data_IF_006717413313
#
_entry.id   IF_006717413313
#
_cell.length_a   1.000
_cell.length_b   1.000
_cell.length_c   1.000
_cell.angle_alpha   90.00
_cell.angle_beta   90.00
_cell.angle_gamma   90.00
#
_symmetry.space_group_name_H-M   'P 1'
#
loop_
_entity.id
_entity.type
_entity.pdbx_description
1 polymer ?
#
# COMPACT_ATOMS: atom_id res chain seq x y z
N UNK A 1 15.44 -4.58 -59.86
CA UNK A 1 15.59 -5.56 -59.21
C UNK A 1 14.01 -5.12 -58.01
N UNK A 2 12.76 -5.62 -58.54
CA UNK A 2 11.67 -5.20 -57.73
C UNK A 2 11.39 -6.45 -56.54
N UNK A 3 12.01 -6.35 -55.25
CA UNK A 3 11.70 -7.44 -54.48
C UNK A 3 11.21 -6.80 -53.42
N UNK A 4 9.90 -6.59 -52.48
CA UNK A 4 9.08 -6.86 -51.73
C UNK A 4 9.42 -5.34 -50.93
N UNK A 5 8.11 -4.75 -51.11
CA UNK A 5 6.94 -4.41 -49.99
C UNK A 5 6.40 -5.05 -49.25
N UNK A 6 6.94 -6.00 -48.23
CA UNK A 6 6.31 -6.62 -47.48
C UNK A 6 5.47 -5.54 -46.58
N UNK A 7 4.39 -5.81 -46.34
CA UNK A 7 3.05 -5.30 -45.75
C UNK A 7 3.71 -5.07 -44.26
N UNK A 8 3.44 -3.33 -44.60
CA UNK A 8 3.23 -2.71 -43.44
C UNK A 8 1.67 -3.31 -42.65
N UNK A 9 1.89 -4.61 -41.99
CA UNK A 9 0.56 -4.88 -41.35
C UNK A 9 1.21 -5.41 -39.86
N UNK A 10 2.19 -4.66 -39.37
CA UNK A 10 2.53 -5.07 -37.84
C UNK A 10 1.23 -4.03 -37.30
N UNK A 11 0.37 -4.85 -36.77
CA UNK A 11 -0.19 -4.85 -35.23
C UNK A 11 -0.72 -3.60 -34.26
N UNK A 12 -1.95 -3.64 -35.88
CA UNK A 12 -2.59 -1.74 -34.90
C UNK A 12 -3.82 -2.91 -33.92
N UNK A 13 -2.93 -3.28 -32.64
CA UNK A 13 -3.65 -4.29 -31.43
C UNK A 13 -4.46 -2.80 -31.00
N UNK A 14 -5.56 -2.02 -31.59
CA UNK A 14 -6.46 -1.05 -30.35
C UNK A 14 -6.84 -2.29 -29.36
N UNK A 15 -6.21 -2.24 -28.54
CA UNK A 15 -6.98 -2.50 -27.32
C UNK A 15 -8.00 -1.67 -27.00
N UNK A 16 -9.34 -2.33 -27.41
CA UNK A 16 -10.54 -1.18 -26.95
C UNK A 16 -10.78 -1.76 -25.52
N UNK A 17 -10.35 -0.64 -24.66
CA UNK A 17 -11.49 -0.74 -23.53
C UNK A 17 -12.56 -0.45 -23.38
N UNK A 18 -13.48 -1.62 -23.48
CA UNK A 18 -14.91 -1.54 -23.24
C UNK A 18 -15.27 -0.93 -21.65
N UNK A 19 -15.55 0.59 -21.87
CA UNK A 19 -15.61 1.55 -20.79
C UNK A 19 -17.64 1.29 -20.59
N UNK A 20 -17.87 0.81 -19.61
CA UNK A 20 -19.12 0.99 -19.19
C UNK A 20 -20.00 2.14 -19.51
N UNK A 21 -21.10 2.34 -20.60
CA UNK A 21 -21.83 3.54 -20.48
C UNK A 21 -21.65 4.17 -20.12
N UNK A 22 -21.47 6.09 -19.93
CA UNK A 22 -21.42 6.45 -18.89
C UNK A 22 -22.41 7.47 -18.67
N UNK A 23 -23.80 6.24 -18.55
CA UNK A 23 -25.06 6.97 -18.33
C UNK A 23 -26.33 5.81 -17.99
N UNK A 24 -27.27 5.89 -17.64
CA UNK A 24 -28.10 4.94 -16.72
C UNK A 24 -29.41 5.29 -17.30
N UNK A 25 -30.56 4.48 -17.44
CA UNK A 25 -31.75 4.32 -17.80
C UNK A 25 -33.01 4.95 -16.52
N UNK A 26 -33.53 5.83 -17.18
CA UNK A 26 -34.79 6.46 -15.71
C UNK A 26 -36.00 6.18 -16.89
N UNK A 27 -36.80 5.97 -16.41
CA UNK A 27 -38.00 6.25 -16.48
C UNK A 27 -38.91 7.11 -15.22
N UNK A 28 -39.60 7.96 -15.81
CA UNK A 28 -40.86 8.59 -14.99
C UNK A 28 -42.15 8.77 -15.42
N UNK A 29 -43.81 8.42 -14.52
CA UNK A 29 -44.93 8.99 -15.21
C UNK A 29 -45.02 10.17 -15.15
N UNK A 30 -45.02 10.40 -15.79
CA UNK A 30 -45.54 12.35 -15.49
C UNK A 30 -47.15 12.44 -15.59
N UNK A 31 -47.58 13.36 -14.63
CA UNK A 31 -48.89 14.27 -14.66
C UNK A 31 -49.04 15.43 -14.13
N UNK A 32 -49.81 16.20 -14.85
CA UNK A 32 -50.08 17.29 -14.79
C UNK A 32 -50.97 17.51 -13.13
N UNK A 33 -50.89 19.07 -12.94
CA UNK A 33 -51.32 19.44 -11.73
C UNK A 33 -52.84 18.97 -11.43
N UNK A 34 -53.56 18.99 -12.54
CA UNK A 34 -55.15 18.23 -12.33
C UNK A 34 -54.96 16.40 -12.31
N UNK A 35 -53.91 15.73 -11.86
CA UNK A 35 -53.26 14.53 -11.68
C UNK A 35 -53.88 13.47 -13.27
N UNK A 36 -54.34 14.69 -14.24
CA UNK A 36 -53.91 14.00 -15.51
C UNK A 36 -53.15 13.77 -15.99
N UNK A 37 -52.31 12.35 -17.33
CA UNK A 37 -51.46 12.00 -17.51
C UNK A 37 -51.04 13.02 -18.69
N UNK A 38 -49.66 13.55 -18.68
CA UNK A 38 -49.20 14.22 -19.88
C UNK A 38 -48.91 13.08 -20.74
N UNK A 39 -49.92 12.74 -21.27
CA UNK A 39 -49.76 11.89 -22.68
C UNK A 39 -48.95 12.44 -23.74
N UNK A 40 -48.00 11.51 -24.76
CA UNK A 40 -47.70 12.28 -26.19
C UNK A 40 -47.42 13.87 -25.73
N UNK A 41 -47.03 14.19 -24.76
CA UNK A 41 -46.66 15.39 -24.52
C UNK A 41 -44.88 15.53 -24.59
N UNK A 42 -44.48 16.54 -25.28
CA UNK A 42 -42.93 16.93 -25.19
C UNK A 42 -42.66 17.55 -23.67
N UNK A 43 -41.52 17.10 -23.23
CA UNK A 43 -41.25 17.23 -21.81
C UNK A 43 -39.79 18.12 -21.64
N UNK A 44 -39.57 19.11 -20.95
CA UNK A 44 -37.95 19.20 -20.42
C UNK A 44 -37.90 18.47 -18.72
N UNK A 45 -36.90 17.95 -18.72
CA UNK A 45 -36.57 17.00 -17.75
C UNK A 45 -35.32 17.49 -17.21
N UNK A 46 -35.01 18.54 -16.01
CA UNK A 46 -33.38 18.35 -15.64
C UNK A 46 -33.35 17.86 -14.29
N UNK A 47 -32.14 16.55 -14.53
CA UNK A 47 -32.12 15.76 -13.89
C UNK A 47 -30.57 16.35 -12.94
N UNK A 48 -30.55 15.96 -11.71
CA UNK A 48 -29.47 16.12 -10.86
C UNK A 48 -28.73 15.00 -9.88
N UNK A 49 -27.81 14.81 -9.57
CA UNK A 49 -26.90 14.02 -8.96
C UNK A 49 -26.70 14.73 -7.67
N UNK A 50 -27.14 14.57 -6.81
CA UNK A 50 -27.10 15.14 -5.35
C UNK A 50 -25.89 14.06 -4.46
N UNK A 51 -25.27 14.52 -3.79
CA UNK A 51 -24.36 13.72 -2.64
C UNK A 51 -24.57 13.68 -1.11
N UNK A 52 -24.84 12.82 -0.51
CA UNK A 52 -25.11 12.99 0.41
C UNK A 52 -26.41 12.56 1.05
N UNK A 53 -27.55 13.95 0.68
CA UNK A 53 -28.71 13.76 1.37
C UNK A 53 -29.76 14.34 -0.01
N UNK A 54 -31.19 14.19 -0.23
CA UNK A 54 -32.01 14.52 -0.63
C UNK A 54 -31.57 16.26 -1.28
N UNK A 55 -31.07 17.05 0.04
CA UNK A 55 -31.10 18.38 -0.32
C UNK A 55 -29.74 18.53 -0.55
N UNK A 56 -28.58 17.83 -0.92
CA UNK A 56 -27.11 17.45 -1.03
C UNK A 56 -27.00 18.69 -2.07
N UNK A 57 -25.52 18.71 -2.20
CA UNK A 57 -24.84 19.42 -3.42
C UNK A 57 -25.04 18.99 -4.62
N UNK A 58 -25.81 18.92 -5.72
CA UNK A 58 -25.47 18.78 -6.94
C UNK A 58 -24.04 18.04 -7.48
N UNK A 59 -23.32 17.33 -7.27
CA UNK A 59 -22.40 16.80 -8.06
C UNK A 59 -22.53 16.71 -9.62
N UNK A 60 -23.33 16.50 -10.62
CA UNK A 60 -23.80 16.63 -11.90
C UNK A 60 -25.15 17.10 -12.33
N UNK A 61 -25.42 18.22 -12.86
CA UNK A 61 -26.64 18.49 -13.83
C UNK A 61 -26.88 18.49 -15.42
N UNK A 62 -27.86 17.89 -15.53
CA UNK A 62 -27.75 18.23 -16.94
C UNK A 62 -29.41 18.14 -17.19
N UNK A 63 -30.00 18.59 -18.87
CA UNK A 63 -30.99 18.62 -19.22
C UNK A 63 -31.39 18.07 -20.20
N UNK A 64 -32.46 17.32 -20.42
CA UNK A 64 -32.99 16.46 -21.72
C UNK A 64 -34.41 16.75 -22.27
N UNK A 65 -34.60 16.82 -23.17
CA UNK A 65 -35.86 17.03 -23.65
C UNK A 65 -36.29 15.48 -24.06
N UNK A 66 -37.95 14.92 -23.80
CA UNK A 66 -38.39 13.62 -24.48
C UNK A 66 -39.80 13.75 -24.65
N UNK A 67 -40.61 13.27 -25.70
CA UNK A 67 -42.23 12.68 -25.97
C UNK A 67 -42.36 11.72 -24.93
N UNK A 68 -43.37 11.76 -23.75
CA UNK A 68 -44.00 11.17 -23.06
C UNK A 68 -45.15 10.36 -24.11
N UNK A 69 -45.26 8.47 -23.48
CA UNK A 69 -45.93 7.87 -24.09
C UNK A 69 -47.34 8.37 -23.98
N UNK A 70 -48.29 7.10 -24.54
CA UNK A 70 -49.74 7.66 -24.66
C UNK A 70 -50.37 7.14 -22.81
N UNK A 71 -49.00 6.65 -21.80
CA UNK A 71 -49.59 6.46 -20.21
C UNK A 71 -48.70 7.13 -19.56
N UNK A 72 -48.35 8.47 -20.39
CA UNK A 72 -47.44 9.60 -19.66
C UNK A 72 -45.97 9.31 -19.31
N UNK A 73 -45.30 8.28 -19.56
CA UNK A 73 -43.87 7.73 -19.41
C UNK A 73 -43.12 8.31 -20.11
N UNK A 74 -42.26 9.25 -19.21
CA UNK A 74 -41.08 9.17 -19.92
C UNK A 74 -39.96 8.60 -20.15
N UNK A 75 -39.01 8.39 -21.38
CA UNK A 75 -38.05 7.47 -20.78
C UNK A 75 -36.71 8.40 -20.93
N UNK A 76 -35.71 8.24 -20.80
CA UNK A 76 -34.34 8.76 -20.56
C UNK A 76 -32.29 7.99 -20.12
N UNK A 77 -31.64 8.69 -20.40
CA UNK A 77 -30.64 8.22 -20.26
C UNK A 77 -30.23 9.29 -19.76
N UNK A 78 -29.89 8.94 -18.31
CA UNK A 78 -29.78 9.70 -17.86
C UNK A 78 -27.59 9.96 -18.08
N UNK A 79 -27.26 10.71 -18.03
CA UNK A 79 -25.55 11.50 -18.38
C UNK A 79 -25.72 11.39 -19.96
N UNK A 80 -26.72 11.21 -21.10
CA UNK A 80 -27.01 11.50 -21.94
C UNK A 80 -27.24 12.27 -22.31
N UNK A 81 -27.51 13.56 -21.56
CA UNK A 81 -28.34 14.71 -21.62
C UNK A 81 -27.10 16.15 -21.79
N UNK A 82 -27.83 17.24 -22.20
CA UNK A 82 -26.67 18.85 -22.19
C UNK A 82 -26.45 18.61 -20.53
N UNK A 83 -25.07 18.71 -20.13
CA UNK A 83 -24.31 18.56 -18.72
C UNK A 83 -24.85 20.09 -18.72
N UNK A 84 -24.92 20.80 -17.72
CA UNK A 84 -25.46 21.98 -17.10
C UNK A 84 -24.47 22.45 -16.14
N UNK A 85 -23.54 21.50 -15.20
CA UNK A 85 -22.81 21.69 -14.28
C UNK A 85 -21.99 20.26 -14.20
N UNK A 86 -20.92 19.72 -13.86
CA UNK A 86 -19.98 18.79 -13.74
C UNK A 86 -20.54 17.77 -15.23
N UNK A 87 -19.39 16.82 -15.13
CA UNK A 87 -19.89 15.38 -15.90
C UNK A 87 -20.07 14.21 -15.58
N UNK A 88 -20.56 13.40 -15.65
CA UNK A 88 -20.95 12.12 -15.55
C UNK A 88 -19.98 11.31 -15.10
N UNK A 89 -18.82 11.23 -15.54
CA UNK A 89 -17.91 10.87 -15.49
C UNK A 89 -17.17 10.65 -14.36
N UNK A 90 -17.26 12.21 -14.11
CA UNK A 90 -16.42 12.59 -12.90
C UNK A 90 -17.31 12.75 -11.16
N UNK A 91 -18.45 12.22 -11.62
CA UNK A 91 -19.51 11.67 -10.35
C UNK A 91 -18.47 10.64 -9.26
N UNK A 92 -18.02 11.33 -8.62
CA UNK A 92 -17.26 9.87 -7.39
C UNK A 92 -18.76 9.11 -6.83
N UNK A 93 -18.91 8.37 -7.23
CA UNK A 93 -19.88 7.24 -7.12
C UNK A 93 -19.44 7.09 -5.32
N UNK A 94 -17.93 6.57 -5.01
CA UNK A 94 -17.95 5.71 -4.02
C UNK A 94 -17.71 7.40 -2.57
N UNK A 95 -18.28 8.28 -2.52
CA UNK A 95 -18.25 9.31 -1.79
C UNK A 95 -19.20 9.32 -0.73
N UNK A 96 -20.21 8.45 -0.85
CA UNK A 96 -21.20 7.70 0.06
C UNK A 96 -22.76 7.70 -0.86
N UNK A 97 -22.98 8.32 -0.01
CA UNK A 97 -25.35 7.50 -0.66
C UNK A 97 -25.30 8.86 -1.87
N UNK A 98 -26.19 8.61 -2.94
CA UNK A 98 -26.02 9.31 -4.16
C UNK A 98 -27.37 9.70 -4.21
N UNK A 99 -28.03 10.27 -4.59
CA UNK A 99 -29.82 11.09 -5.15
C UNK A 99 -29.77 11.21 -6.23
N UNK A 100 -30.82 10.87 -7.29
CA UNK A 100 -31.85 11.55 -8.00
C UNK A 100 -32.40 12.97 -8.10
N UNK A 101 -32.57 13.61 -8.21
CA UNK A 101 -33.21 14.79 -8.39
C UNK A 101 -33.59 15.40 -9.53
N UNK A 102 -34.94 14.96 -10.00
CA UNK A 102 -35.79 15.43 -11.26
C UNK A 102 -36.53 16.59 -10.82
N UNK A 103 -36.72 17.69 -12.22
CA UNK A 103 -37.27 18.51 -12.45
C UNK A 103 -37.60 18.43 -13.30
N UNK A 104 -38.78 18.82 -14.15
CA UNK A 104 -39.88 18.72 -14.77
C UNK A 104 -40.83 19.84 -15.41
N UNK A 105 -40.60 20.16 -16.83
CA UNK A 105 -41.29 21.07 -17.15
C UNK A 105 -42.53 20.28 -18.38
N UNK A 106 -43.53 19.98 -17.90
CA UNK A 106 -44.51 19.67 -18.83
C UNK A 106 -45.19 20.05 -20.24
N UNK A 107 -44.51 21.50 -20.32
CA UNK A 107 -44.86 21.99 -22.03
C UNK A 107 -43.68 22.07 -22.80
N UNK A 108 -42.30 21.31 -22.19
CA UNK A 108 -41.69 21.63 -22.96
C UNK A 108 -40.16 22.62 -22.87
N UNK A 109 -40.84 23.85 -22.12
CA UNK A 109 -39.99 25.01 -22.02
C UNK A 109 -38.93 24.91 -21.11
N UNK A 110 -38.63 25.60 -19.50
CA UNK A 110 -37.23 26.16 -18.86
C UNK A 110 -38.11 26.07 -17.70
N UNK A 111 -39.86 26.34 -17.05
CA UNK A 111 -40.33 26.63 -15.98
C UNK A 111 -40.78 25.35 -15.77
N UNK A 112 -39.61 24.90 -14.42
CA UNK A 112 -39.49 23.10 -14.14
C UNK A 112 -40.91 23.41 -12.71
N UNK A 113 -42.17 22.77 -13.20
CA UNK A 113 -43.34 22.60 -11.91
C UNK A 113 -43.39 21.30 -10.91
N UNK A 114 -42.51 20.35 -11.53
CA UNK A 114 -42.85 19.08 -10.94
C UNK A 114 -41.29 18.74 -10.34
N UNK A 115 -41.28 18.13 -9.30
CA UNK A 115 -39.98 18.07 -8.81
C UNK A 115 -40.21 17.00 -7.50
N UNK A 116 -39.43 15.84 -8.03
CA UNK A 116 -39.05 14.68 -7.02
C UNK A 116 -37.65 13.88 -7.00
N UNK A 117 -37.14 13.47 -5.66
CA UNK A 117 -35.76 13.17 -4.91
C UNK A 117 -36.25 12.13 -4.94
N UNK A 118 -35.17 10.83 -5.09
CA UNK A 118 -35.21 9.20 -4.72
C UNK A 118 -33.40 8.94 -4.67
N UNK A 119 -33.62 8.46 -3.46
CA UNK A 119 -31.89 7.86 -3.60
C UNK A 119 -31.46 6.83 -4.69
N UNK A 120 -30.75 6.79 -4.95
CA UNK A 120 -29.98 5.94 -5.75
C UNK A 120 -29.53 4.34 -4.85
N UNK A 121 -30.62 3.35 -4.94
CA UNK A 121 -30.00 2.30 -4.41
C UNK A 121 -29.24 1.30 -5.62
N UNK A 122 -28.16 0.67 -4.50
CA UNK A 122 -27.17 -0.26 -5.45
C UNK A 122 -28.52 -1.38 -5.78
N UNK A 123 -28.02 -1.84 -7.36
CA UNK A 123 -28.58 -2.88 -7.66
C UNK A 123 -27.81 -4.15 -7.21
N UNK A 124 -28.01 -5.69 -6.59
CA UNK A 124 -27.63 -6.54 -6.66
C UNK A 124 -26.06 -6.70 -7.31
N UNK A 125 -26.04 -6.69 -8.75
CA UNK A 125 -25.00 -6.71 -9.42
C UNK A 125 -23.79 -5.93 -8.64
N UNK A 126 -24.11 -4.64 -8.67
CA UNK A 126 -23.10 -3.13 -8.07
C UNK A 126 -22.73 -3.03 -6.53
N UNK A 127 -23.24 -3.81 -6.05
CA UNK A 127 -23.36 -3.97 -4.80
C UNK A 127 -21.83 -5.05 -4.72
N UNK A 128 -21.73 -6.46 -5.48
CA UNK A 128 -20.80 -7.04 -5.84
C UNK A 128 -19.80 -6.23 -6.39
N UNK A 129 -19.78 -5.21 -7.38
CA UNK A 129 -18.90 -4.85 -8.21
C UNK A 129 -18.07 -4.07 -7.15
N UNK A 130 -18.81 -3.01 -5.77
CA UNK A 130 -18.64 -2.20 -5.30
C UNK A 130 -17.57 -2.88 -4.27
N UNK A 131 -17.66 -4.30 -3.62
CA UNK A 131 -16.90 -4.90 -3.24
C UNK A 131 -15.34 -5.32 -3.40
N UNK A 132 -15.44 -4.76 -4.83
CA UNK A 132 -13.94 -4.51 -5.23
C UNK A 132 -12.84 -3.62 -5.37
N UNK A 133 -13.08 -3.55 -3.98
CA UNK A 133 -12.04 -2.42 -3.11
C UNK A 133 -10.55 -3.42 -4.29
N UNK A 134 -10.08 -2.71 -4.38
CA UNK A 134 -8.07 -2.80 -5.03
C UNK A 134 -7.61 -3.92 -3.97
N UNK A 135 -7.63 -5.45 -3.63
CA UNK A 135 -6.86 -6.24 -3.16
C UNK A 135 -5.51 -5.90 -2.94
N UNK A 136 -5.01 -5.05 -3.44
CA UNK A 136 -3.78 -4.94 -3.98
C UNK A 136 -3.05 -5.90 -4.52
N UNK A 137 -1.49 -5.98 -5.25
CA UNK A 137 -1.23 -7.38 -5.71
C UNK A 137 0.01 -8.29 -4.81
N UNK A 138 -0.38 -9.38 -4.87
CA UNK A 138 0.74 -9.92 -3.83
C UNK A 138 2.14 -9.80 -3.96
N UNK A 139 2.73 -9.13 -4.98
CA UNK A 139 3.88 -9.12 -4.99
C UNK A 139 4.28 -7.05 -5.56
N UNK A 140 5.01 -6.73 -4.77
CA UNK A 140 5.27 -5.14 -5.38
C UNK A 140 6.92 -5.31 -5.61
N UNK A 141 7.12 -4.88 -6.61
CA UNK A 141 8.50 -4.61 -7.03
C UNK A 141 8.89 -3.38 -7.52
N UNK A 142 9.93 -2.61 -6.87
CA UNK A 142 10.17 -1.14 -7.39
C UNK A 142 11.97 -1.47 -7.86
N UNK A 143 11.86 -0.90 -8.91
CA UNK A 143 13.30 -0.80 -9.46
C UNK A 143 13.73 -0.37 -10.84
N UNK A 144 15.08 -0.30 -11.11
CA UNK A 144 15.52 0.95 -12.15
C UNK A 144 15.69 2.05 -11.79
N UNK A 145 15.33 3.22 -12.73
CA UNK A 145 15.29 4.74 -12.49
C UNK A 145 14.09 4.98 -11.48
N UNK A 146 13.48 4.40 -11.29
CA UNK A 146 12.44 5.00 -10.26
C UNK A 146 12.40 5.94 -9.53
N UNK A 147 11.82 6.92 -9.56
CA UNK A 147 11.86 8.10 -8.75
C UNK A 147 10.89 8.43 -7.58
N UNK A 148 11.15 8.80 -6.07
CA UNK A 148 10.37 8.65 -4.99
C UNK A 148 8.75 9.21 -5.43
N UNK A 149 8.21 10.09 -6.41
CA UNK A 149 7.14 10.52 -6.50
C UNK A 149 6.68 8.93 -7.41
N UNK A 150 7.22 8.25 -8.08
CA UNK A 150 6.84 7.32 -9.28
C UNK A 150 6.82 5.81 -7.88
N UNK A 151 7.75 6.09 -7.12
CA UNK A 151 7.97 4.25 -6.20
C UNK A 151 6.48 5.22 -5.02
N UNK A 152 5.92 6.28 -4.63
CA UNK A 152 4.89 6.65 -3.92
C UNK A 152 3.38 6.22 -5.15
N UNK A 153 3.40 6.31 -5.95
CA UNK A 153 2.62 6.59 -7.18
C UNK A 153 2.15 5.35 -6.86
N UNK A 154 3.29 4.20 -7.07
CA UNK A 154 3.15 2.93 -7.51
C UNK A 154 2.65 2.02 -6.28
N UNK A 155 3.34 2.15 -5.12
CA UNK A 155 2.86 1.80 -3.52
C UNK A 155 1.43 2.08 -3.49
N UNK A 156 0.91 3.41 -3.60
CA UNK A 156 -0.21 3.58 -3.78
C UNK A 156 -1.57 3.21 -4.41
N UNK A 157 -1.01 2.66 -5.90
CA UNK A 157 -2.19 2.10 -6.53
C UNK A 157 -1.97 0.53 -6.17
N UNK A 158 -1.03 0.00 -5.75
CA UNK A 158 -0.40 -1.45 -5.76
C UNK A 158 -0.80 -2.37 -4.26
N UNK A 159 -0.41 -1.43 -3.22
CA UNK A 159 -1.07 -2.05 -1.96
C UNK A 159 -2.27 -2.14 -1.59
N UNK A 160 -1.91 -3.42 -1.10
CA UNK A 160 -3.65 -3.61 -0.32
C UNK A 160 -3.64 -4.64 0.74
N UNK A 161 -4.87 -5.93 1.05
CA UNK A 161 -4.95 -6.75 2.07
C UNK A 161 -4.16 -7.93 1.56
N UNK A 162 -3.75 -7.87 0.36
CA UNK A 162 -3.25 -9.07 0.09
C UNK A 162 -1.73 -8.99 -0.58
N UNK A 163 -1.27 -8.03 -0.17
CA UNK A 163 0.29 -7.73 -0.73
C UNK A 163 1.10 -8.66 0.46
N UNK A 164 2.03 -9.46 -0.34
CA UNK A 164 2.60 -10.34 0.81
C UNK A 164 4.42 -9.69 0.67
N UNK A 165 4.96 -9.52 -0.47
CA UNK A 165 6.11 -9.26 -1.02
C UNK A 165 5.98 -8.16 -1.59
N UNK A 166 7.57 -7.48 -0.84
CA UNK A 166 8.00 -6.10 -1.43
C UNK A 166 9.02 -6.14 -1.61
N UNK A 167 9.64 -5.81 -2.57
CA UNK A 167 10.96 -5.72 -3.98
C UNK A 167 11.51 -4.37 -4.01
N UNK A 168 12.59 -4.28 -3.16
CA UNK A 168 13.42 -2.44 -3.60
C UNK A 168 14.47 -3.36 -4.10
N UNK A 169 14.63 -3.46 -5.09
CA UNK A 169 16.20 -3.89 -6.44
C UNK A 169 16.97 -3.04 -7.20
N UNK A 170 17.60 -2.89 -7.06
CA UNK A 170 18.88 -1.94 -7.78
C UNK A 170 18.22 -0.59 -8.60
N UNK A 171 17.54 0.31 -7.32
CA UNK A 171 17.04 1.59 -7.58
C UNK A 171 17.82 2.58 -8.26
N UNK A 172 18.28 3.19 -8.90
CA UNK A 172 19.23 4.17 -9.11
C UNK A 172 18.85 5.78 -8.84
N UNK A 173 17.39 5.83 -8.74
CA UNK A 173 16.64 7.39 -8.67
C UNK A 173 16.39 7.49 -7.03
N UNK A 174 15.85 6.57 -6.96
CA UNK A 174 14.83 6.26 -5.30
C UNK A 174 16.04 6.88 -4.31
N UNK A 175 15.32 7.84 -3.08
CA UNK A 175 16.40 8.37 -2.37
C UNK A 175 15.69 7.99 -0.93
N UNK A 176 14.22 8.42 -0.50
CA UNK A 176 13.19 7.50 0.30
C UNK A 176 12.16 7.09 -0.14
N UNK A 177 11.78 5.59 0.84
CA UNK A 177 11.32 4.95 0.71
C UNK A 177 10.15 4.83 2.12
N UNK A 178 8.81 4.85 1.87
CA UNK A 178 7.71 4.81 2.20
C UNK A 178 6.63 3.63 2.54
N UNK A 179 7.10 2.93 3.31
CA UNK A 179 6.04 2.04 3.71
C UNK A 179 5.18 2.06 4.94
N UNK A 180 4.98 3.11 5.02
CA UNK A 180 4.05 3.49 6.25
C UNK A 180 2.72 2.56 5.78
N UNK A 181 2.26 2.58 5.16
CA UNK A 181 0.98 1.38 4.99
C UNK A 181 1.01 0.18 5.21
N UNK A 182 2.59 0.19 5.02
CA UNK A 182 2.77 -1.62 5.11
C UNK A 182 2.35 -2.09 6.84
N UNK A 183 1.26 -2.87 7.16
CA UNK A 183 1.74 -3.77 8.53
C UNK A 183 2.10 -5.01 8.46
N UNK A 184 1.72 -6.25 7.69
CA UNK A 184 2.30 -7.24 7.84
C UNK A 184 3.12 -7.81 6.15
N UNK A 185 3.95 -8.47 5.97
CA UNK A 185 4.30 -9.04 4.90
C UNK A 185 5.22 -10.34 5.23
N UNK A 186 5.39 -11.05 4.25
CA UNK A 186 5.56 -12.30 4.06
C UNK A 186 7.32 -11.86 4.14
N UNK A 187 7.75 -11.77 2.76
CA UNK A 187 8.70 -11.00 2.38
C UNK A 187 8.94 -9.35 2.00
N UNK A 188 10.34 -9.28 2.79
CA UNK A 188 10.48 -7.85 2.49
C UNK A 188 12.07 -7.60 2.00
N UNK A 189 12.40 -7.35 0.93
CA UNK A 189 13.91 -7.31 0.45
C UNK A 189 14.24 -5.60 -0.03
N UNK A 190 15.13 -4.94 0.27
CA UNK A 190 15.81 -4.17 0.20
C UNK A 190 16.82 -3.77 -0.63
N UNK A 191 17.29 -4.35 -1.90
CA UNK A 191 19.01 -4.33 -2.03
C UNK A 191 19.23 -3.57 -2.98
N UNK A 192 20.80 -3.11 -3.29
CA UNK A 192 21.47 -2.72 -4.45
C UNK A 192 21.21 -1.41 -4.57
N UNK A 193 20.62 -0.66 -3.49
CA UNK A 193 19.95 1.03 -4.10
C UNK A 193 21.07 2.15 -4.16
N UNK A 194 21.76 2.33 -4.96
CA UNK A 194 22.36 3.52 -4.76
C UNK A 194 22.12 4.65 -4.32
N UNK A 195 20.66 5.05 -3.87
CA UNK A 195 20.83 6.33 -3.46
C UNK A 195 19.57 6.10 -2.39
N UNK A 196 19.00 5.11 -1.91
CA UNK A 196 18.34 4.95 -1.35
C UNK A 196 18.81 5.86 0.37
N UNK A 197 18.30 6.76 1.13
CA UNK A 197 19.13 7.22 2.17
C UNK A 197 17.71 6.94 3.59
N UNK A 198 16.91 6.48 3.01
CA UNK A 198 16.02 6.66 4.28
C UNK A 198 14.72 6.18 4.01
N UNK A 199 14.20 4.75 4.75
CA UNK A 199 13.22 3.89 4.97
C UNK A 199 12.00 4.08 5.71
N UNK A 200 10.80 4.37 5.18
CA UNK A 200 9.86 4.44 6.91
C UNK A 200 9.17 2.93 7.14
N UNK A 201 9.34 2.77 7.96
CA UNK A 201 8.68 1.20 8.82
C UNK A 201 7.65 1.58 9.93
N UNK A 202 7.13 2.98 9.87
CA UNK A 202 6.45 2.83 10.87
C UNK A 202 5.20 2.10 11.63
N UNK A 203 4.60 1.13 10.75
CA UNK A 203 3.44 0.85 10.78
C UNK A 203 3.66 -0.72 10.85
N UNK A 204 5.09 -1.37 9.96
CA UNK A 204 5.63 -2.99 9.88
C UNK A 204 5.36 -3.44 11.52
N UNK A 205 4.87 -4.29 11.68
CA UNK A 205 4.06 -5.17 12.92
C UNK A 205 4.93 -6.17 13.08
N UNK A 206 4.71 -7.32 11.68
CA UNK A 206 5.40 -8.67 11.50
C UNK A 206 5.75 -8.96 10.20
N UNK A 207 6.85 -9.92 10.10
CA UNK A 207 7.57 -10.52 8.67
C UNK A 207 7.41 -11.97 8.90
N UNK A 208 6.91 -12.58 8.05
CA UNK A 208 6.58 -13.92 8.22
C UNK A 208 7.75 -14.75 7.47
N UNK A 209 8.43 -14.75 6.61
CA UNK A 209 9.60 -15.01 6.04
C UNK A 209 10.93 -14.58 6.14
N UNK A 210 11.10 -13.38 5.70
CA UNK A 210 12.44 -13.11 5.01
C UNK A 210 12.00 -11.39 5.33
N UNK A 211 13.05 -10.67 6.03
CA UNK A 211 13.60 -9.60 5.94
C UNK A 211 15.18 -9.14 5.86
N UNK A 212 15.02 -8.41 4.19
CA UNK A 212 16.72 -8.19 4.05
C UNK A 212 16.78 -7.27 3.21
N UNK A 213 18.09 -6.46 4.10
CA UNK A 213 18.46 -5.11 3.56
C UNK A 213 20.18 -4.98 3.15
N UNK A 214 20.45 -5.04 2.60
CA UNK A 214 21.77 -5.22 1.66
C UNK A 214 22.08 -4.41 1.07
N UNK A 215 23.63 -3.82 0.63
CA UNK A 215 24.02 -3.13 -0.52
C UNK A 215 23.44 -1.91 -0.63
N UNK A 216 22.73 -1.15 0.60
CA UNK A 216 22.14 0.42 0.33
C UNK A 216 23.23 1.24 1.07
N UNK A 217 24.06 1.35 0.49
CA UNK A 217 25.12 1.98 0.63
C UNK A 217 24.76 3.98 1.30
N UNK A 218 24.29 4.43 1.19
CA UNK A 218 23.01 5.75 1.62
C UNK A 218 22.47 5.55 3.08
N UNK A 219 21.99 4.54 3.31
CA UNK A 219 21.06 4.24 4.26
C UNK A 219 22.03 4.58 5.83
N UNK A 220 21.53 5.64 6.13
CA UNK A 220 22.14 6.11 7.53
C UNK A 220 21.48 4.81 8.75
N UNK A 221 20.33 4.81 8.77
CA UNK A 221 19.55 4.59 9.80
C UNK A 221 18.40 3.08 10.04
N UNK A 222 17.94 2.29 10.44
CA UNK A 222 17.00 1.71 10.43
C UNK A 222 16.06 1.50 11.91
N UNK A 223 15.15 1.99 11.72
CA UNK A 223 14.47 2.19 13.01
C UNK A 223 12.87 1.59 12.29
N UNK A 224 12.48 0.43 13.17
CA UNK A 224 11.44 -0.29 13.10
C UNK A 224 10.50 -0.39 14.53
N UNK A 225 9.71 0.62 14.45
CA UNK A 225 9.19 0.79 15.91
C UNK A 225 8.03 0.18 16.50
N UNK A 226 7.29 -0.51 15.24
CA UNK A 226 6.51 -1.74 15.77
C UNK A 226 6.54 -3.14 15.43
N UNK A 227 7.67 -3.10 14.71
CA UNK A 227 7.81 -4.68 14.61
C UNK A 227 8.20 -5.40 16.03
N UNK A 228 7.30 -6.43 15.64
CA UNK A 228 6.67 -7.60 17.00
C UNK A 228 7.73 -8.26 16.96
N UNK A 229 7.90 -9.36 15.59
CA UNK A 229 8.28 -10.38 15.45
C UNK A 229 8.79 -10.46 14.02
N UNK A 230 9.54 -11.57 13.65
CA UNK A 230 9.82 -12.09 12.60
C UNK A 230 9.79 -13.57 12.74
N UNK A 231 8.90 -13.90 12.13
CA UNK A 231 8.75 -15.50 12.59
C UNK A 231 9.56 -16.30 11.43
N UNK A 232 9.94 -16.48 9.75
CA UNK A 232 10.91 -17.23 8.86
C UNK A 232 11.78 -17.39 9.09
N UNK A 233 12.73 -17.07 7.82
CA UNK A 233 13.70 -17.09 7.86
C UNK A 233 14.67 -16.00 8.68
N UNK A 234 15.79 -16.26 8.85
CA UNK A 234 16.79 -15.15 8.99
C UNK A 234 16.38 -13.46 8.82
N UNK A 235 16.83 -12.74 9.43
CA UNK A 235 17.01 -11.21 9.24
C UNK A 235 18.37 -10.62 8.95
N UNK A 236 18.08 -10.38 7.96
CA UNK A 236 19.55 -9.85 7.17
C UNK A 236 19.49 -8.41 6.82
N UNK A 237 21.01 -7.87 7.23
CA UNK A 237 20.74 -6.75 7.39
C UNK A 237 22.43 -6.54 7.30
N UNK A 238 23.09 -6.25 5.76
CA UNK A 238 24.54 -6.05 5.48
C UNK A 238 24.99 -5.15 4.80
N UNK A 239 26.13 -4.79 4.37
CA UNK A 239 26.73 -4.46 3.71
C UNK A 239 26.23 -2.81 3.06
N UNK A 240 25.49 -2.30 4.23
CA UNK A 240 25.05 -1.30 4.24
C UNK A 240 25.79 0.18 5.16
N UNK A 241 26.68 0.18 4.17
CA UNK A 241 28.02 1.52 4.28
C UNK A 241 28.05 2.11 5.14
N UNK A 242 26.54 3.47 4.95
CA UNK A 242 26.41 4.53 5.83
C UNK A 242 25.32 4.00 7.19
N UNK A 243 25.14 2.74 7.25
CA UNK A 243 24.42 2.49 8.46
C UNK A 243 25.01 2.61 9.57
N UNK A 244 24.45 3.47 10.54
CA UNK A 244 24.75 3.76 11.99
C UNK A 244 24.30 3.20 12.65
N UNK A 245 22.92 2.96 13.20
CA UNK A 245 22.18 2.50 14.06
C UNK A 245 20.80 1.41 13.15
N UNK A 246 20.71 0.61 13.84
CA UNK A 246 19.48 -0.46 13.92
C UNK A 246 18.66 -0.29 15.28
N UNK A 247 17.17 0.36 15.45
CA UNK A 247 16.51 -0.38 16.36
C UNK A 247 15.02 -0.49 16.07
N UNK A 248 15.16 -1.70 17.00
CA UNK A 248 13.61 -2.61 16.84
C UNK A 248 12.90 -2.65 17.97
N UNK A 249 12.64 -1.53 18.77
CA UNK A 249 12.35 -1.18 20.47
C UNK A 249 11.56 -2.47 20.55
N UNK A 250 10.62 -2.51 19.77
CA UNK A 250 9.37 -3.73 20.68
C UNK A 250 9.37 -5.18 19.78
N UNK A 251 10.51 -5.66 19.10
CA UNK A 251 10.70 -6.84 18.95
C UNK A 251 11.01 -7.84 19.95
N UNK A 252 10.30 -8.89 20.21
CA UNK A 252 10.09 -9.63 21.05
C UNK A 252 10.60 -11.19 20.55
N UNK A 253 10.54 -11.54 18.86
CA UNK A 253 10.68 -12.78 18.43
C UNK A 253 11.63 -12.46 17.40
N UNK A 254 12.48 -13.44 16.72
CA UNK A 254 13.21 -13.27 15.93
C UNK A 254 13.58 -14.85 15.35
N UNK A 255 13.86 -15.51 14.46
CA UNK A 255 14.44 -16.69 13.78
C UNK A 255 15.93 -16.71 14.28
N UNK A 256 16.92 -15.88 13.46
CA UNK A 256 17.96 -15.27 13.32
C UNK A 256 17.81 -14.16 12.72
N UNK A 257 19.52 -13.51 13.27
CA UNK A 257 19.23 -12.14 13.21
C UNK A 257 21.11 -12.23 12.61
N UNK A 258 21.14 -10.88 11.40
CA UNK A 258 22.57 -10.88 10.98
C UNK A 258 22.73 -9.70 10.53
N UNK A 259 23.11 -8.82 11.32
CA UNK A 259 23.32 -7.17 11.39
C UNK A 259 24.70 -7.25 10.85
N UNK A 260 25.07 -7.69 9.63
CA UNK A 260 26.74 -8.03 9.82
C UNK A 260 27.66 -7.37 8.68
N UNK A 261 28.69 -6.60 8.59
CA UNK A 261 29.65 -6.30 7.99
C UNK A 261 28.72 -4.62 7.49
N UNK A 262 28.21 -4.23 8.28
CA UNK A 262 27.89 -2.67 8.41
C UNK A 262 29.00 -1.83 8.92
N UNK A 263 30.15 -1.80 8.27
CA UNK A 263 31.36 -0.65 8.72
C UNK A 263 31.37 0.57 9.68
N UNK A 264 29.88 1.37 9.72
CA UNK A 264 29.74 2.35 10.86
C UNK A 264 28.62 1.90 11.45
N UNK A 265 28.17 0.65 11.65
CA UNK A 265 27.32 0.14 12.66
C UNK A 265 27.57 0.15 14.08
N UNK A 266 27.09 1.04 15.13
CA UNK A 266 27.61 1.10 16.11
C UNK A 266 26.47 0.90 17.84
N UNK A 267 25.37 1.53 16.99
CA UNK A 267 24.27 1.17 17.58
C UNK A 267 23.46 0.29 17.21
N UNK A 268 22.69 -0.97 18.11
CA UNK A 268 21.67 -1.98 17.73
C UNK A 268 21.07 -1.92 18.82
N UNK A 269 19.56 -1.15 19.08
CA UNK A 269 18.61 -1.91 19.86
C UNK A 269 17.47 -2.71 19.90
N UNK A 270 17.51 -3.53 20.31
CA UNK A 270 16.67 -4.48 20.55
C UNK A 270 16.12 -5.28 22.06
N UNK A 271 15.99 -4.40 22.30
CA UNK A 271 15.18 -4.46 24.17
C UNK A 271 14.62 -5.08 25.04
N UNK A 272 14.13 -5.97 23.68
CA UNK A 272 12.71 -6.60 24.36
C UNK A 272 13.09 -7.95 23.48
N UNK A 273 13.95 -8.70 23.52
CA UNK A 273 13.93 -9.62 22.33
C UNK A 273 14.39 -11.21 23.35
N UNK A 274 13.39 -11.63 23.42
CA UNK A 274 13.47 -12.99 24.22
C UNK A 274 13.57 -14.25 23.61
N UNK A 275 13.31 -14.12 22.55
CA UNK A 275 12.72 -15.73 21.54
C UNK A 275 13.60 -15.76 20.55
N UNK A 276 14.30 -16.38 20.45
CA UNK A 276 15.16 -16.76 18.93
C UNK A 276 14.93 -17.93 18.48
N UNK A 277 14.71 -18.96 17.53
CA UNK A 277 13.92 -20.14 17.10
C UNK A 277 14.51 -21.63 17.87
N UNK A 278 13.78 -22.42 18.13
CA UNK A 278 14.40 -23.63 18.48
C UNK A 278 15.21 -24.59 17.69
N UNK A 279 16.64 -24.47 17.92
CA UNK A 279 18.01 -25.80 17.56
C UNK A 279 18.77 -25.14 16.39
N UNK A 280 19.49 -24.06 16.71
CA UNK A 280 20.79 -23.66 15.39
C UNK A 280 19.94 -22.12 15.82
N UNK A 281 19.62 -21.64 15.84
CA UNK A 281 19.88 -19.59 15.95
C UNK A 281 20.61 -19.25 16.26
N UNK A 282 21.07 -18.49 14.68
CA UNK A 282 22.53 -17.28 14.66
C UNK A 282 22.28 -15.84 15.17
N UNK A 283 22.57 -15.70 16.13
CA UNK A 283 22.60 -13.94 16.14
C UNK A 283 24.41 -13.28 15.93
N UNK A 284 24.76 -13.01 14.53
CA UNK A 284 25.74 -12.20 13.57
C UNK A 284 25.67 -11.35 13.76
N UNK A 285 26.63 -10.24 14.90
CA UNK A 285 27.02 -8.56 14.52
C UNK A 285 28.17 -9.04 14.29
N UNK A 286 29.29 -9.50 13.26
CA UNK A 286 30.40 -9.00 12.68
C UNK A 286 30.15 -8.48 11.77
N UNK A 287 31.59 -8.09 11.87
CA UNK A 287 31.89 -6.84 11.02
C UNK A 287 31.12 -5.35 10.45
N UNK A 288 31.01 -5.06 11.99
CA UNK A 288 30.61 -3.86 12.28
C UNK A 288 31.52 -2.72 13.10
N UNK A 289 30.80 -1.53 13.31
CA UNK A 289 31.85 -0.92 14.60
C UNK A 289 31.16 -0.52 15.97
N UNK A 290 31.21 -1.41 16.10
CA UNK A 290 30.33 -2.26 17.64
C UNK A 290 31.34 -1.58 18.85
N UNK A 291 30.87 -0.27 19.91
CA UNK A 291 31.68 -0.73 20.84
C UNK A 291 31.79 -1.81 21.53
N UNK A 292 33.09 -1.34 22.83
CA UNK A 292 33.17 -2.48 23.82
C UNK A 292 31.14 -2.29 24.82
N UNK A 293 31.30 -1.61 25.45
CA UNK A 293 29.96 -1.18 25.57
C UNK A 293 28.68 -1.66 24.75
N UNK A 294 28.75 -1.74 23.85
CA UNK A 294 27.66 -2.42 23.04
C UNK A 294 27.34 -3.37 23.01
N UNK A 295 28.40 -3.99 22.88
CA UNK A 295 28.58 -5.44 23.29
C UNK A 295 28.47 -6.24 24.10
N UNK A 296 28.60 -5.51 25.11
CA UNK A 296 28.20 -6.11 26.39
C UNK A 296 26.68 -5.46 27.20
N UNK A 297 26.21 -4.80 26.58
CA UNK A 297 24.81 -4.39 26.29
C UNK A 297 24.17 -5.76 25.37
N UNK A 298 24.61 -6.50 24.46
CA UNK A 298 24.05 -7.35 23.84
C UNK A 298 24.16 -8.42 24.49
N UNK A 299 25.82 -8.72 25.26
CA UNK A 299 25.63 -9.79 25.88
C UNK A 299 24.57 -10.11 27.10
N UNK A 300 24.51 -9.01 27.75
CA UNK A 300 23.56 -8.98 29.03
C UNK A 300 22.32 -9.28 28.58
N UNK A 301 21.29 -8.90 27.44
CA UNK A 301 20.64 -8.77 26.82
C UNK A 301 20.09 -10.29 26.62
N UNK A 302 21.28 -11.03 25.73
CA UNK A 302 21.46 -12.28 25.29
C UNK A 302 21.07 -13.69 26.54
N UNK A 303 21.11 -12.86 28.07
CA UNK A 303 21.14 -14.02 29.27
C UNK A 303 19.99 -13.93 28.82
N UNK A 304 18.39 -13.73 28.45
CA UNK A 304 17.18 -13.52 28.65
C UNK A 304 16.71 -14.32 27.63
N UNK A 305 17.13 -14.62 26.32
CA UNK A 305 16.56 -14.81 24.90
C UNK A 305 16.10 -16.58 25.67
N UNK A 306 15.21 -16.96 24.92
CA UNK A 306 14.70 -18.30 24.75
C UNK A 306 15.55 -19.07 23.58
N UNK A 307 15.90 -19.97 23.23
CA UNK A 307 16.31 -20.96 23.99
C UNK A 307 17.42 -20.74 25.20
N UNK A 308 17.68 -21.25 25.81
CA UNK A 308 18.57 -20.58 26.57
C UNK A 308 20.17 -21.24 26.38
N UNK A 309 20.34 -22.08 25.67
CA UNK A 309 21.41 -22.97 25.25
C UNK A 309 21.33 -23.15 23.56
N UNK A 310 22.36 -23.48 22.63
CA UNK A 310 22.76 -23.62 21.14
C UNK A 310 22.32 -23.04 19.92
N UNK A 311 22.12 -21.48 20.97
CA UNK A 311 22.48 -20.05 20.19
C UNK A 311 24.05 -20.41 19.32
N UNK A 312 24.38 -19.50 17.99
CA UNK A 312 25.59 -19.26 17.74
C UNK A 312 25.80 -17.49 18.01
N UNK A 313 26.25 -17.71 18.62
CA UNK A 313 26.12 -15.46 18.54
C UNK A 313 28.30 -15.12 18.40
N UNK A 314 27.99 -14.38 17.47
CA UNK A 314 28.83 -13.79 16.35
C UNK A 314 29.39 -11.93 16.78
N UNK A 315 30.30 -11.85 17.83
CA UNK A 315 30.35 -10.47 17.66
C UNK A 315 31.98 -10.12 17.68
N UNK A 316 32.92 -10.65 16.23
CA UNK A 316 33.98 -10.36 16.21
C UNK A 316 34.01 -10.00 15.08
N UNK A 317 35.22 -9.39 14.62
CA UNK A 317 36.07 -8.30 13.66
C UNK A 317 35.03 -6.98 13.55
N UNK A 318 35.17 -6.75 14.83
CA UNK A 318 34.89 -5.35 14.88
C UNK A 318 35.98 -4.50 14.52
N UNK A 319 35.35 -3.01 13.74
CA UNK A 319 36.59 -2.36 13.68
C UNK A 319 36.39 -0.60 13.78
N UNK A 320 36.98 -0.06 14.93
CA UNK A 320 38.03 -0.55 15.86
C UNK A 320 37.65 -1.68 16.51
N UNK A 321 38.61 -2.73 17.26
CA UNK A 321 38.23 -4.29 17.74
C UNK A 321 37.73 -3.97 18.99
N UNK A 322 36.93 -4.37 19.80
CA UNK A 322 35.99 -4.17 20.47
C UNK A 322 35.54 -5.55 21.20
N UNK A 323 36.47 -5.76 22.26
CA UNK A 323 36.39 -7.02 23.27
C UNK A 323 35.55 -6.76 24.32
N UNK A 324 34.39 -7.70 24.68
CA UNK A 324 33.81 -7.06 26.18
C UNK A 324 34.53 -7.12 27.26
N UNK A 325 34.47 -5.83 28.34
CA UNK A 325 34.91 -5.85 29.59
C UNK A 325 33.99 -6.05 30.16
N UNK A 326 34.61 -6.21 31.91
CA UNK A 326 34.03 -6.06 33.41
C UNK A 326 32.81 -7.45 33.19
N UNK A 327 31.49 -6.93 33.43
CA UNK A 327 30.45 -7.59 33.46
C UNK A 327 30.21 -8.52 31.96
N UNK A 328 30.63 -7.90 31.04
CA UNK A 328 30.64 -8.36 29.66
C UNK A 328 31.32 -9.52 29.41
N UNK A 329 32.53 -9.72 29.75
CA UNK A 329 33.33 -11.08 30.40
C UNK A 329 32.27 -12.19 31.02
N UNK A 330 31.66 -12.02 32.32
CA UNK A 330 31.21 -12.79 32.86
C UNK A 330 29.92 -13.14 31.81
N UNK A 331 29.14 -12.20 31.16
CA UNK A 331 28.15 -12.46 30.62
C UNK A 331 28.41 -13.83 29.27
N UNK A 332 29.53 -13.35 28.70
CA UNK A 332 30.11 -14.40 28.02
C UNK A 332 30.38 -15.32 27.73
N UNK A 333 30.89 -15.51 29.56
CA UNK A 333 31.37 -17.02 29.97
C UNK A 333 29.91 -17.65 30.36
N UNK A 334 29.22 -17.01 31.25
CA UNK A 334 27.91 -17.84 31.52
C UNK A 334 26.81 -17.96 30.19
N UNK A 335 26.80 -17.48 29.10
CA UNK A 335 26.34 -17.72 27.40
C UNK A 335 27.26 -19.03 27.27
N UNK A 336 28.40 -19.42 27.23
CA UNK A 336 29.24 -20.34 26.85
C UNK A 336 28.65 -21.36 27.97
N UNK A 337 28.73 -21.16 29.36
CA UNK A 337 28.00 -22.47 30.39
C UNK A 337 27.06 -23.27 30.07
N UNK A 338 25.63 -22.03 29.65
CA UNK A 338 25.01 -22.23 28.75
C UNK A 338 24.47 -23.27 27.58
N UNK A 339 25.83 -23.61 26.99
CA UNK A 339 25.87 -24.26 25.76
C UNK A 339 25.61 -23.42 24.74
N UNK A 340 25.98 -22.36 25.12
CA UNK A 340 26.06 -21.62 23.24
C UNK A 340 27.25 -21.25 22.65
N UNK A 341 27.16 -21.07 21.30
CA UNK A 341 28.80 -20.74 20.98
C UNK A 341 28.97 -19.35 20.94
N UNK A 342 29.99 -18.90 21.31
CA UNK A 342 30.13 -16.84 21.70
C UNK A 342 31.73 -16.49 21.27
N UNK A 343 31.71 -16.12 20.06
CA UNK A 343 32.93 -15.48 19.34
C UNK A 343 32.59 -13.98 19.76
N UNK A 344 33.43 -13.45 19.92
CA UNK A 344 33.87 -11.91 20.29
C UNK A 344 35.78 -11.39 20.31
N UNK A 345 35.73 -10.10 19.82
CA UNK A 345 37.40 -9.68 19.45
C UNK A 345 37.53 -10.16 20.69
#
# INVERSE_FOLDING_TARGET
MKKITLALLLSSFTVLFAQAPQKMSYQSVIRKADGTLAASTLVNIKTSILLGSATGTASYVETQTTTTNTNGLATIEIGGGTPASGTFANINWGAGSHFIKTEIDPTGGSNFTISGTSQLLSVPYALYAGSAQSQGKTSIVLTGDITDAQAVTQLQNELGPNTENIYVLGTTNLTNLDLSAVKNVVNLSVMENLKLAAINFNNLSEIYNELKIENNDKLAALLFPALKAVHGFDTYVSRNLSLVSISCPVLTKSKSIYFRRNPLLSSIDLPLLVKVHNGEASLNFDGNALSSSQVNLILSRLLNISPASGTYIQLQYQNPPAPPTGQGLIDKTTLINRGNSVATD
#
